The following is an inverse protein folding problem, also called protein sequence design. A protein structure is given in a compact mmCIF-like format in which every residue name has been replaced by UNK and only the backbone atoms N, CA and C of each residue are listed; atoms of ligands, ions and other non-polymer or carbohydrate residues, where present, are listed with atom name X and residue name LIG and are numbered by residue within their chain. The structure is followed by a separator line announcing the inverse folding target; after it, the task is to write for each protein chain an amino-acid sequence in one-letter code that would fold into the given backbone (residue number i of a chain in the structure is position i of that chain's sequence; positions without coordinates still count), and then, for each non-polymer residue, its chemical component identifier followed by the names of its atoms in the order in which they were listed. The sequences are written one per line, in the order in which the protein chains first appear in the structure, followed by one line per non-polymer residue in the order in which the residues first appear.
data_IF_709995269773
#
_entry.id   IF_709995269773
#
_cell.length_a   1.000
_cell.length_b   1.000
_cell.length_c   1.000
_cell.angle_alpha   90.00
_cell.angle_beta   90.00
_cell.angle_gamma   90.00
#
_symmetry.space_group_name_H-M   'P 1'
#
loop_
_entity.id
_entity.type
_entity.pdbx_description
1 polymer ?
#
# COMPACT_ATOMS: atom_id res chain seq x y z
N UNK A 1 -12.96 0.03 -14.77
CA UNK A 1 -11.73 0.73 -14.97
C UNK A 1 -11.14 0.25 -13.44
N UNK A 2 -9.55 0.50 -13.89
CA UNK A 2 -8.56 0.36 -12.85
C UNK A 2 -7.69 1.34 -12.47
N UNK A 3 -7.58 1.46 -11.38
CA UNK A 3 -5.69 2.24 -10.48
C UNK A 3 -5.23 1.48 -9.97
N UNK A 4 -3.35 1.72 -10.66
CA UNK A 4 -2.28 1.05 -9.87
C UNK A 4 -1.08 1.62 -10.11
N UNK A 5 -0.74 1.27 -8.43
CA UNK A 5 0.42 2.45 -8.09
C UNK A 5 2.00 1.57 -8.30
N UNK A 6 2.61 1.44 -8.75
CA UNK A 6 4.16 0.90 -8.64
C UNK A 6 5.28 1.57 -7.86
N UNK A 7 5.21 0.65 -6.51
CA UNK A 7 6.29 1.60 -5.67
C UNK A 7 7.37 0.92 -5.40
N UNK A 8 8.74 2.06 -6.15
CA UNK A 8 9.96 0.72 -6.32
C UNK A 8 11.24 2.05 -5.27
N UNK A 9 11.98 1.34 -5.26
CA UNK A 9 13.11 1.85 -4.26
C UNK A 9 14.39 1.33 -4.23
N UNK A 10 15.47 1.17 -4.72
CA UNK A 10 16.61 0.73 -4.69
C UNK A 10 17.41 1.05 -3.93
N UNK A 11 18.05 0.63 -2.59
CA UNK A 11 18.68 0.48 -1.43
C UNK A 11 19.71 -0.36 -1.37
N UNK A 12 21.18 0.34 -1.45
CA UNK A 12 22.32 -0.44 -1.36
C UNK A 12 22.08 -1.80 -2.41
N UNK A 13 22.03 -1.90 -3.70
CA UNK A 13 21.76 -3.01 -4.55
C UNK A 13 20.38 -4.03 -4.12
N UNK A 14 19.71 -3.54 -3.45
CA UNK A 14 18.50 -4.03 -3.05
C UNK A 14 17.31 -3.31 -3.55
N UNK A 15 16.71 -4.21 -4.28
CA UNK A 15 15.15 -3.64 -4.75
C UNK A 15 14.17 -4.69 -3.78
N UNK A 16 13.19 -2.96 -3.56
CA UNK A 16 11.60 -3.62 -2.99
C UNK A 16 10.50 -3.05 -3.92
N UNK A 17 9.76 -3.78 -4.24
CA UNK A 17 8.65 -3.26 -5.55
C UNK A 17 7.31 -4.01 -4.71
N UNK A 18 6.28 -3.09 -4.69
CA UNK A 18 5.18 -2.65 -4.30
C UNK A 18 3.99 -2.39 -5.77
N UNK A 19 3.55 -3.32 -5.73
CA UNK A 19 2.12 -3.05 -6.93
C UNK A 19 1.00 -2.85 -6.14
N UNK A 20 0.20 -1.71 -6.18
CA UNK A 20 -1.02 -1.74 -5.72
C UNK A 20 -2.21 -1.60 -6.41
N UNK A 21 -3.09 -2.76 -6.57
CA UNK A 21 -4.44 -2.76 -7.59
C UNK A 21 -5.43 -2.09 -7.27
N UNK A 22 -6.35 -1.29 -7.32
CA UNK A 22 -7.90 -1.15 -6.97
C UNK A 22 -8.41 -0.91 -8.15
N UNK A 23 -9.48 -2.13 -8.21
CA UNK A 23 -10.83 -2.18 -9.10
C UNK A 23 -11.30 -1.81 -8.10
N UNK A 24 -12.91 -1.19 -9.11
CA UNK A 24 -14.28 -1.43 -8.31
C UNK A 24 -14.44 -2.48 -7.55
N UNK A 25 -14.61 -3.84 -7.67
CA UNK A 25 -14.65 -5.15 -7.05
C UNK A 25 -13.27 -5.28 -5.79
N UNK A 26 -12.45 -5.37 -6.27
CA UNK A 26 -10.58 -5.77 -5.33
C UNK A 26 -10.05 -4.65 -5.31
N UNK A 27 -8.93 -4.52 -3.73
CA UNK A 27 -7.67 -4.01 -3.73
C UNK A 27 -6.99 -5.23 -4.00
N UNK A 28 -5.80 -5.23 -4.40
CA UNK A 28 -4.54 -6.49 -4.80
C UNK A 28 -3.54 -5.43 -4.35
N UNK A 29 -2.30 -6.29 -3.43
CA UNK A 29 -1.08 -5.58 -3.16
C UNK A 29 -0.30 -6.57 -3.26
N UNK A 30 0.81 -6.25 -4.29
CA UNK A 30 1.95 -7.45 -5.13
C UNK A 30 3.26 -7.20 -4.19
N UNK A 31 3.59 -7.37 -3.38
CA UNK A 31 5.30 -7.18 -3.01
C UNK A 31 6.47 -8.02 -3.19
N UNK A 32 7.79 -7.64 -3.83
CA UNK A 32 8.63 -8.31 -4.12
C UNK A 32 9.56 -7.60 -3.51
N UNK A 33 10.09 -8.86 -2.59
CA UNK A 33 11.33 -8.53 -1.46
C UNK A 33 13.21 -8.43 -2.58
N UNK A 34 13.91 -7.74 -1.34
CA UNK A 34 14.79 -7.87 -2.19
C UNK A 34 15.71 -9.32 -2.29
N UNK A 35 15.29 -10.20 -1.36
CA UNK A 35 15.38 -11.65 -1.44
C UNK A 35 14.53 -12.68 -2.82
N UNK A 36 14.04 -11.96 -3.04
CA UNK A 36 13.13 -12.55 -4.32
C UNK A 36 12.05 -13.19 -3.88
N UNK A 37 12.19 -12.86 -2.76
CA UNK A 37 10.25 -13.35 -2.27
C UNK A 37 9.15 -12.65 -2.66
N UNK A 38 8.43 -13.15 -3.13
CA UNK A 38 7.38 -12.80 -3.11
C UNK A 38 5.82 -12.68 -2.26
N UNK A 39 4.86 -11.98 -1.61
CA UNK A 39 4.41 -11.35 -0.85
C UNK A 39 3.28 -10.80 -1.34
N UNK A 40 1.86 -11.57 -1.41
CA UNK A 40 0.32 -10.77 -2.03
C UNK A 40 -0.56 -10.41 -0.67
N UNK A 41 -1.32 -9.53 -0.72
CA UNK A 41 -2.15 -9.57 -0.23
C UNK A 41 -4.21 -9.13 -0.88
N UNK A 42 -4.91 -9.72 -0.85
CA UNK A 42 -6.45 -9.05 -1.67
C UNK A 42 -6.82 -9.26 -1.15
N UNK A 43 -8.23 -8.53 -1.06
CA UNK A 43 -9.03 -8.08 -0.37
C UNK A 43 -10.54 -7.40 -1.51
N UNK A 44 -11.98 -7.45 -0.84
CA UNK A 44 -13.01 -6.82 -1.81
C UNK A 44 -12.81 -5.40 -1.20
N UNK A 45 -12.77 -4.56 -2.24
CA UNK A 45 -12.81 -2.86 -1.94
C UNK A 45 -13.56 -2.29 -1.36
N UNK A 46 -14.99 -2.65 -1.39
CA UNK A 46 -15.60 -2.55 -0.07
C UNK A 46 -15.30 -2.93 1.11
N UNK A 47 -15.02 -3.70 1.42
CA UNK A 47 -14.39 -3.76 2.99
C UNK A 47 -12.47 -3.76 3.23
N UNK A 48 -12.35 -3.01 2.25
CA UNK A 48 -10.85 -2.61 1.74
C UNK A 48 -10.57 -1.06 3.14
N UNK A 49 -9.91 -1.10 3.88
CA UNK A 49 -9.83 0.05 4.98
C UNK A 49 -8.25 0.84 4.77
N UNK A 50 -7.84 1.64 4.91
CA UNK A 50 -6.53 2.35 4.79
C UNK A 50 -6.59 3.51 5.62
N UNK A 51 -5.42 2.96 5.96
CA UNK A 51 -5.23 3.79 7.88
C UNK A 51 -3.85 4.69 7.50
N UNK A 52 -3.74 5.89 8.40
CA UNK A 52 -2.40 6.29 8.68
C UNK A 52 -2.25 6.62 9.94
N UNK A 53 -1.04 6.30 10.08
CA UNK A 53 -0.46 6.22 11.49
C UNK A 53 0.37 7.04 11.75
N UNK A 54 0.47 8.71 12.27
CA UNK A 54 1.49 9.72 11.84
C UNK A 54 1.99 9.43 12.98
N UNK A 55 1.60 9.13 14.24
CA UNK A 55 2.52 9.06 15.33
C UNK A 55 2.18 7.10 15.68
N UNK A 56 3.00 6.36 16.51
CA UNK A 56 3.22 5.10 17.43
C UNK A 56 3.08 4.08 16.40
N UNK A 57 3.60 4.53 14.75
CA UNK A 57 3.80 2.93 14.02
C UNK A 57 5.61 3.19 14.28
N UNK A 58 5.81 2.03 13.24
CA UNK A 58 7.00 1.92 13.44
C UNK A 58 7.95 2.96 12.35
N UNK A 59 7.43 3.58 12.09
CA UNK A 59 7.93 4.99 10.93
C UNK A 59 6.68 6.26 11.35
N UNK A 60 7.15 7.25 11.01
CA UNK A 60 5.93 8.39 10.91
C UNK A 60 4.69 8.08 9.49
N UNK A 61 3.59 8.43 9.54
CA UNK A 61 3.18 8.14 8.58
C UNK A 61 2.75 6.93 8.34
N UNK A 62 2.80 6.05 9.04
CA UNK A 62 3.02 4.62 8.71
C UNK A 62 1.78 3.99 8.17
N UNK A 63 1.48 3.76 6.58
CA UNK A 63 -0.23 3.45 5.87
C UNK A 63 -0.23 2.14 6.19
N UNK A 64 -1.15 1.54 6.40
CA UNK A 64 -1.77 -0.22 6.70
C UNK A 64 -3.24 -0.23 5.81
N UNK A 65 -3.12 -1.21 5.33
CA UNK A 65 -4.25 -1.72 4.59
C UNK A 65 -4.46 -2.34 5.50
N UNK A 66 -5.69 -2.74 5.64
CA UNK A 66 -6.84 -3.92 6.46
C UNK A 66 -7.99 -4.44 5.68
N UNK A 67 -8.27 -5.48 5.48
CA UNK A 67 -9.52 -6.20 5.11
C UNK A 67 -9.29 -7.73 5.04
N UNK A 68 -10.54 -8.34 5.23
CA UNK A 68 -9.99 -9.68 4.96
C UNK A 68 -9.77 -10.53 6.07
N UNK A 69 -9.88 -9.93 7.48
CA UNK A 69 -9.04 -10.13 8.78
C UNK A 69 -7.51 -10.59 8.62
N UNK A 70 -6.84 -9.37 7.87
CA UNK A 70 -5.16 -9.17 7.93
C UNK A 70 -4.97 -7.90 7.53
N UNK A 71 -3.93 -7.20 8.32
CA UNK A 71 -3.36 -6.11 8.31
C UNK A 71 -2.33 -6.15 7.70
N UNK A 72 -1.80 -5.31 6.54
CA UNK A 72 -0.65 -5.19 5.54
C UNK A 72 -0.20 -3.78 5.53
N UNK A 73 1.25 -3.33 5.85
CA UNK A 73 1.79 -2.06 5.13
C UNK A 73 2.36 -1.76 3.68
N UNK A 74 1.97 -0.70 3.65
CA UNK A 74 2.50 -0.10 2.16
C UNK A 74 3.33 1.26 2.31
N UNK A 75 4.06 1.64 1.66
CA UNK A 75 5.34 2.58 1.31
C UNK A 75 5.85 2.41 2.64
N UNK A 76 6.17 1.58 3.43
CA UNK A 76 7.08 2.17 4.64
C UNK A 76 8.83 2.24 4.33
N UNK A 77 8.72 1.77 2.69
CA UNK A 77 10.38 2.69 2.19
C UNK A 77 10.16 3.85 1.81
N UNK A 78 9.13 4.27 1.86
CA UNK A 78 9.23 6.02 1.75
C UNK A 78 9.67 6.88 2.04
N UNK A 79 9.46 7.94 2.11
CA UNK A 79 9.93 9.34 3.33
C UNK A 79 8.38 9.30 3.33
N UNK A 80 8.60 10.23 4.89
CA UNK A 80 7.61 10.61 5.48
C UNK A 80 6.93 11.64 4.83
N UNK A 81 7.08 12.74 4.35
CA UNK A 81 5.88 13.41 3.31
C UNK A 81 5.45 12.22 1.94
N UNK A 82 6.47 11.17 1.24
CA UNK A 82 6.01 10.65 0.17
C UNK A 82 4.74 9.71 0.99
N UNK A 83 4.64 9.44 2.07
CA UNK A 83 3.92 8.33 2.56
C UNK A 83 2.75 8.83 2.71
N UNK A 84 2.91 10.00 3.14
CA UNK A 84 1.59 11.51 3.67
C UNK A 84 0.61 11.36 2.07
N UNK A 85 1.57 11.82 0.88
CA UNK A 85 0.74 11.75 -0.55
C UNK A 85 0.38 10.82 -0.74
N UNK A 86 0.78 9.29 -0.38
CA UNK A 86 0.25 8.15 -0.92
C UNK A 86 -0.54 8.30 -0.44
N UNK A 87 -1.13 7.97 1.09
CA UNK A 87 -2.16 7.73 1.83
C UNK A 87 -3.34 9.07 1.02
N UNK A 88 -3.09 9.94 0.87
CA UNK A 88 -4.11 11.34 0.31
C UNK A 88 -4.63 10.60 -0.86
N UNK A 89 -3.67 10.16 -1.85
CA UNK A 89 -4.46 9.66 -2.99
C UNK A 89 -4.77 8.53 -2.90
N UNK A 90 -4.33 7.22 -2.39
CA UNK A 90 -5.29 6.41 -2.04
C UNK A 90 -6.46 6.50 -1.57
N UNK A 91 -6.64 7.01 -0.29
CA UNK A 91 -8.38 7.57 -0.22
C UNK A 91 -9.34 8.14 -0.92
N UNK A 92 -8.27 9.10 -2.01
CA UNK A 92 -9.61 9.68 -3.04
C UNK A 92 -9.65 8.64 -4.22
N UNK A 93 -8.83 7.59 -4.57
CA UNK A 93 -9.04 6.61 -5.33
C UNK A 93 -10.10 5.74 -4.68
N UNK A 94 -10.30 5.55 -3.30
CA UNK A 94 -11.00 4.27 -2.63
C UNK A 94 -12.41 5.19 -3.02
N UNK A 95 -12.53 6.21 -2.87
CA UNK A 95 -13.61 7.27 -2.66
C UNK A 95 -14.35 7.13 -4.18
N UNK A 96 -13.57 7.20 -4.62
CA UNK A 96 -13.95 7.28 -6.25
C UNK A 96 -14.85 5.82 -6.81
N UNK A 97 -14.53 5.20 -6.09
CA UNK A 97 -15.45 3.76 -6.45
C UNK A 97 -16.03 3.42 -5.57
N UNK A 98 -16.34 3.91 -4.64
CA UNK A 98 -17.90 4.05 -4.03
C UNK A 98 -19.16 4.15 -5.04
#
# INVERSE_FOLDING_TARGET
ASVWYALRRNYKDRRILEKLTITSELCRLLRQNPTGEHQSWECNRYWTKISLHETGGPVPNYITLSGGGRVVEIGSFLSEPERKDLYLELIKVIKKFK
#
